data_IF_163160492856
#
_entry.id   IF_163160492856
#
_cell.length_a   1.000
_cell.length_b   1.000
_cell.length_c   1.000
_cell.angle_alpha   90.00
_cell.angle_beta   90.00
_cell.angle_gamma   90.00
#
_symmetry.space_group_name_H-M   'P 1'
#
loop_
_entity.id
_entity.type
_entity.pdbx_description
1 polymer ?
#
# COMPACT_ATOMS: atom_id res chain seq x y z
N UNK A 1 -1.95 -7.64 2.24
CA UNK A 1 -2.32 -6.73 3.29
C UNK A 1 -1.54 -5.87 4.42
N UNK A 2 -1.33 -5.25 4.73
CA UNK A 2 -0.69 -3.76 5.72
C UNK A 2 0.86 -4.37 5.57
N UNK A 3 0.91 -5.72 6.31
CA UNK A 3 2.38 -6.16 6.21
C UNK A 3 3.39 -6.45 5.14
N UNK A 4 2.55 -6.61 4.30
CA UNK A 4 3.08 -7.11 2.80
C UNK A 4 3.45 -5.82 2.06
N UNK A 5 3.01 -4.42 2.64
CA UNK A 5 3.18 -2.68 2.49
C UNK A 5 4.59 -2.72 3.00
N UNK A 6 4.78 -2.71 4.43
CA UNK A 6 6.28 -3.23 4.83
C UNK A 6 7.38 -4.01 4.37
N UNK A 7 6.70 -5.14 3.68
CA UNK A 7 7.99 -6.07 3.22
C UNK A 7 8.31 -5.19 2.01
N UNK A 8 7.35 -4.45 1.35
CA UNK A 8 7.90 -3.71 0.08
C UNK A 8 8.91 -2.24 0.42
N UNK A 9 8.61 -2.24 1.82
CA UNK A 9 9.49 -0.99 2.29
C UNK A 9 11.25 -1.14 2.22
N UNK A 10 10.96 -2.44 2.79
CA UNK A 10 12.33 -3.35 2.57
C UNK A 10 12.26 -4.17 4.15
N UNK A 11 11.35 -4.30 4.84
CA UNK A 11 11.14 -4.97 6.42
C UNK A 11 10.37 -6.44 5.96
N UNK A 12 12.03 -7.26 5.40
CA UNK A 12 11.84 -8.33 4.72
C UNK A 12 12.01 -9.64 5.84
N UNK A 13 12.46 -9.22 6.90
CA UNK A 13 13.09 -10.04 7.56
C UNK A 13 12.05 -10.51 8.90
N UNK A 14 11.31 -11.05 8.87
CA UNK A 14 10.27 -11.88 10.41
C UNK A 14 10.87 -12.07 11.25
N UNK A 15 11.00 -11.23 12.00
CA UNK A 15 11.06 -11.60 14.12
C UNK A 15 9.95 -12.47 14.11
N UNK A 16 10.42 -12.49 15.14
CA UNK A 16 9.16 -13.53 16.70
C UNK A 16 8.29 -12.50 16.86
N UNK A 17 8.38 -11.15 16.79
CA UNK A 17 7.34 -10.02 17.48
C UNK A 17 7.46 -8.74 15.78
N UNK A 18 7.49 -9.23 14.89
CA UNK A 18 7.46 -8.56 14.07
C UNK A 18 8.21 -8.62 12.47
N UNK A 19 8.15 -7.19 11.68
CA UNK A 19 8.67 -7.28 10.58
C UNK A 19 10.30 -5.83 10.91
N UNK A 20 11.16 -6.12 10.38
CA UNK A 20 12.62 -5.75 10.63
C UNK A 20 13.12 -5.92 9.08
N UNK A 21 14.46 -4.76 8.77
CA UNK A 21 15.36 -4.72 7.98
C UNK A 21 16.12 -5.79 8.04
N UNK A 22 16.92 -6.48 7.06
CA UNK A 22 17.96 -7.03 6.98
C UNK A 22 19.15 -7.09 7.53
N UNK A 23 20.06 -7.84 8.20
CA UNK A 23 20.75 -7.94 8.98
C UNK A 23 22.10 -6.95 7.94
N UNK A 24 23.09 -5.65 8.53
CA UNK A 24 23.51 -5.33 7.41
C UNK A 24 23.02 -4.63 6.49
N UNK A 25 21.46 -4.27 6.10
CA UNK A 25 21.34 -3.39 5.37
C UNK A 25 21.64 -2.28 5.62
N UNK A 26 22.10 -1.49 4.59
CA UNK A 26 22.60 -0.24 4.56
C UNK A 26 21.13 0.52 4.39
N UNK A 27 20.89 1.70 4.05
CA UNK A 27 20.02 3.14 3.89
C UNK A 27 18.94 2.28 3.23
N UNK A 28 17.90 2.57 3.16
CA UNK A 28 16.52 2.23 2.73
C UNK A 28 16.34 2.76 1.17
N UNK A 29 16.34 1.89 -0.15
CA UNK A 29 16.20 2.27 -0.94
C UNK A 29 15.08 3.26 -1.53
N UNK A 30 15.88 4.67 -1.44
CA UNK A 30 14.64 5.95 -1.27
C UNK A 30 13.82 5.75 -2.34
N UNK A 31 14.56 5.64 -3.84
CA UNK A 31 13.21 5.85 -4.66
C UNK A 31 12.01 4.68 -4.69
N UNK A 32 12.45 3.40 -4.27
CA UNK A 32 11.42 2.43 -3.88
C UNK A 32 10.54 3.07 -2.95
N UNK A 33 10.64 3.20 -1.86
CA UNK A 33 9.97 3.89 -0.57
C UNK A 33 9.31 5.07 -0.96
N UNK A 34 9.44 5.96 -2.11
CA UNK A 34 9.07 7.04 -2.30
C UNK A 34 8.17 6.72 -3.23
N UNK A 35 7.88 5.24 -3.88
CA UNK A 35 6.61 4.98 -4.88
C UNK A 35 5.88 4.14 -4.03
N UNK A 36 6.10 3.24 -3.19
CA UNK A 36 4.98 2.69 -2.45
C UNK A 36 4.66 3.79 -1.76
N UNK A 37 5.37 4.47 -1.25
CA UNK A 37 4.57 5.86 -0.06
C UNK A 37 3.58 6.64 -0.85
N UNK A 38 4.05 7.27 -2.75
CA UNK A 38 3.08 7.73 -3.15
C UNK A 38 1.93 6.46 -3.87
N UNK A 39 1.88 5.64 -3.84
CA UNK A 39 0.73 4.45 -4.19
C UNK A 39 -0.10 4.16 -2.92
N UNK A 40 0.43 4.27 -1.40
CA UNK A 40 -0.75 4.17 -0.54
C UNK A 40 -0.91 5.12 -0.17
N UNK A 41 -0.35 6.55 -0.41
CA UNK A 41 -0.93 7.72 -0.35
C UNK A 41 -2.20 8.08 -1.09
N UNK A 42 -1.94 7.85 -2.59
CA UNK A 42 -2.89 7.78 -3.52
C UNK A 42 -3.90 6.84 -3.08
N UNK A 43 -3.85 5.55 -2.72
CA UNK A 43 -4.97 4.90 -2.55
C UNK A 43 -5.69 5.40 -1.31
N UNK A 44 -5.03 5.67 -0.10
CA UNK A 44 -5.77 6.48 0.72
C UNK A 44 -6.51 7.17 0.41
N UNK A 45 -6.00 8.89 -0.15
CA UNK A 45 -7.12 10.22 -0.55
C UNK A 45 -8.06 9.50 -1.99
N UNK A 46 -8.09 8.47 -2.66
CA UNK A 46 -9.29 7.61 -3.75
C UNK A 46 -10.59 6.98 -2.08
N UNK A 47 -10.00 6.36 -1.50
CA UNK A 47 -10.88 5.67 -0.12
C UNK A 47 -11.16 7.13 0.01
N UNK A 48 -11.00 7.87 0.13
CA UNK A 48 -11.80 9.31 1.57
C UNK A 48 -12.13 9.81 0.50
N UNK A 49 -12.00 9.53 -1.21
CA UNK A 49 -12.88 10.39 -1.80
C UNK A 49 -14.18 9.80 -1.86
N UNK A 50 -13.97 8.03 -2.18
CA UNK A 50 -15.11 7.52 -2.33
C UNK A 50 -16.55 7.52 -1.24
N UNK A 51 -15.48 7.35 0.07
CA UNK A 51 -16.42 7.63 1.20
C UNK A 51 -17.30 8.87 1.36
N UNK A 52 -16.34 10.02 0.83
CA UNK A 52 -17.00 11.40 0.42
C UNK A 52 -18.13 11.28 -0.61
N UNK A 53 -18.19 10.22 -1.44
CA UNK A 53 -19.29 10.39 -2.66
C UNK A 53 -18.43 11.38 -3.70
N UNK A 54 -17.36 12.00 -3.59
CA UNK A 54 -16.58 12.72 -4.11
C UNK A 54 -15.33 12.29 -5.44
N UNK A 55 -15.64 10.74 -5.54
CA UNK A 55 -14.70 10.20 -6.40
C UNK A 55 -14.57 10.89 -7.49
N UNK A 56 -13.33 11.10 -8.56
CA UNK A 56 -14.05 11.61 -10.24
C UNK A 56 -14.51 10.06 -11.06
N UNK A 57 -14.00 9.42 -10.60
CA UNK A 57 -14.57 7.96 -11.12
C UNK A 57 -15.10 6.73 -10.24
N UNK A 58 -16.78 6.79 -9.70
CA UNK A 58 -16.76 6.24 -8.53
C UNK A 58 -16.84 4.21 -9.15
N UNK A 59 -17.64 4.73 -10.79
CA UNK A 59 -18.22 3.26 -11.34
C UNK A 59 -17.29 2.29 -11.15
N UNK A 60 -16.10 3.13 -11.40
CA UNK A 60 -14.57 1.99 -11.60
C UNK A 60 -14.56 0.95 -10.48
N UNK A 61 -14.85 1.49 -9.22
CA UNK A 61 -14.40 1.11 -7.92
C UNK A 61 -15.80 -0.03 -7.40
N UNK A 62 -17.11 0.22 -7.99
CA UNK A 62 -18.08 -0.64 -7.83
C UNK A 62 -17.87 -1.90 -7.63
N UNK A 63 -16.85 -1.83 -9.46
CA UNK A 63 -17.23 -3.27 -9.78
C UNK A 63 -15.87 -3.99 -8.96
N UNK A 64 -14.90 -3.65 -8.88
CA UNK A 64 -13.75 -3.94 -8.14
C UNK A 64 -14.24 -4.19 -6.40
N UNK A 65 -14.69 -3.55 -5.73
CA UNK A 65 -15.37 -3.88 -4.59
C UNK A 65 -16.87 -5.04 -4.63
N UNK A 66 -17.74 -4.89 -5.62
CA UNK A 66 -18.76 -5.96 -5.42
C UNK A 66 -18.25 -7.32 -5.85
N UNK A 67 -16.29 -7.40 -6.45
CA UNK A 67 -15.81 -8.67 -6.39
C UNK A 67 -15.94 -8.69 -7.85
N UNK A 68 -15.56 -8.28 -8.54
CA UNK A 68 -15.62 -8.44 -9.79
C UNK A 68 -16.06 -9.53 -10.61
N UNK A 69 -17.02 -9.78 -11.27
CA UNK A 69 -17.42 -11.08 -11.80
C UNK A 69 -16.47 -12.01 -12.59
N UNK A 70 -16.26 -13.03 -11.39
CA UNK A 70 -16.00 -13.91 -12.28
C UNK A 70 -16.82 -14.87 -13.79
#
# INVERSE_FOLDING_TARGET
>A
GGRGVLRLLGYTEETGEGLSFPPGAGAPHGPRVAAVTADVLLLRAELDLLLANQHPNPQFFTEILAGGAE
#
